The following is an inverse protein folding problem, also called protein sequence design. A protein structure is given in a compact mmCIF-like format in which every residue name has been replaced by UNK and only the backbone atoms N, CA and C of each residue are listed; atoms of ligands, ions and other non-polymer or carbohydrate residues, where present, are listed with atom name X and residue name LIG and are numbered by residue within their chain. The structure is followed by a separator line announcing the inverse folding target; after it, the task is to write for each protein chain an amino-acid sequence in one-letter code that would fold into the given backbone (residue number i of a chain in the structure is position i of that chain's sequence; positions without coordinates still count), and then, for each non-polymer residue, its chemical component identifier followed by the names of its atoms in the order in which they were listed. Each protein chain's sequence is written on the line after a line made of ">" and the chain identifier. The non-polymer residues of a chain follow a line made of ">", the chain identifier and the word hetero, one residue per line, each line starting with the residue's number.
data_IF_102156858916
#
_entry.id   IF_102156858916
#
_cell.length_a   1.000
_cell.length_b   1.000
_cell.length_c   1.000
_cell.angle_alpha   90.00
_cell.angle_beta   90.00
_cell.angle_gamma   90.00
#
_symmetry.space_group_name_H-M   'P 1'
#
loop_
_entity.id
_entity.type
_entity.pdbx_description
1 polymer ?
#
# COMPACT_ATOMS: atom_id res chain seq x y z
N UNK A 1 27.88 -3.66 7.56
CA UNK A 1 26.74 -3.92 7.44
C UNK A 1 26.40 -4.72 6.08
N UNK A 2 26.17 -5.71 6.50
CA UNK A 2 25.69 -6.95 5.39
C UNK A 2 24.85 -6.60 4.12
N UNK A 3 25.42 -7.22 3.02
CA UNK A 3 24.71 -7.20 1.45
C UNK A 3 23.07 -7.26 1.54
N UNK A 4 22.59 -8.40 2.20
CA UNK A 4 21.25 -8.55 2.51
C UNK A 4 20.47 -7.72 3.11
N UNK A 5 21.19 -7.06 4.05
CA UNK A 5 20.18 -5.43 4.84
C UNK A 5 20.07 -4.71 4.13
N UNK A 6 21.37 -4.31 3.19
CA UNK A 6 21.24 -3.04 2.42
C UNK A 6 20.20 -3.84 1.11
N UNK A 7 20.55 -4.31 0.75
CA UNK A 7 19.27 -4.97 -0.35
C UNK A 7 17.88 -5.38 -0.16
N UNK A 8 17.63 -5.27 1.06
CA UNK A 8 16.47 -5.09 1.86
C UNK A 8 15.66 -3.91 2.11
N UNK A 9 16.25 -2.85 2.59
CA UNK A 9 16.23 -1.67 2.46
C UNK A 9 15.67 -0.58 1.51
N UNK A 10 16.52 -0.88 0.47
CA UNK A 10 16.42 -0.44 -0.87
C UNK A 10 15.11 -1.21 -1.69
N UNK A 11 15.02 -2.32 -1.21
CA UNK A 11 13.66 -3.16 -1.92
C UNK A 11 12.43 -2.36 -1.31
N UNK A 12 12.60 -2.49 0.64
CA UNK A 12 11.22 -1.39 1.01
C UNK A 12 10.82 -0.11 0.35
N UNK A 13 12.30 0.75 0.30
CA UNK A 13 11.97 2.05 -0.23
C UNK A 13 11.27 2.00 -0.99
N UNK A 14 11.63 1.21 -2.44
CA UNK A 14 11.25 0.50 -3.86
C UNK A 14 9.54 0.27 -3.96
N UNK A 15 9.24 -0.59 -2.55
CA UNK A 15 7.70 -1.36 -2.38
C UNK A 15 7.10 0.10 -1.64
N UNK A 16 7.49 0.81 -0.96
CA UNK A 16 6.92 2.25 -0.14
C UNK A 16 6.20 2.96 -1.42
N UNK A 17 7.53 3.01 -2.05
CA UNK A 17 7.59 4.55 -3.62
C UNK A 17 6.21 3.64 -3.96
N UNK A 18 5.93 2.82 -4.92
CA UNK A 18 5.37 1.54 -4.97
C UNK A 18 3.95 1.89 -5.24
N UNK A 19 4.22 1.32 -3.89
CA UNK A 19 2.58 1.35 -2.77
C UNK A 19 1.91 2.60 -3.16
N UNK A 20 3.13 3.49 -2.52
CA UNK A 20 2.34 5.32 -2.73
C UNK A 20 2.07 5.90 -3.77
N UNK A 21 2.71 5.46 -4.62
CA UNK A 21 1.76 6.05 -6.22
C UNK A 21 1.12 5.31 -6.93
N UNK A 22 0.67 3.84 -6.36
CA UNK A 22 -0.35 2.97 -6.69
C UNK A 22 -1.89 3.53 -5.80
N UNK A 23 -1.22 3.97 -4.50
CA UNK A 23 -2.64 4.21 -3.34
C UNK A 23 -3.06 5.54 -3.90
N UNK A 24 -2.34 6.86 -4.58
CA UNK A 24 -2.82 8.35 -4.43
C UNK A 24 -3.49 7.72 -6.12
N UNK A 25 -3.03 7.12 -7.04
CA UNK A 25 -3.64 6.72 -8.52
C UNK A 25 -4.83 6.08 -7.67
N UNK A 26 -5.46 5.71 -6.71
CA UNK A 26 -6.51 4.37 -6.49
C UNK A 26 -7.43 5.47 -6.07
N UNK A 27 -6.97 6.90 -5.17
CA UNK A 27 -7.71 7.75 -4.40
C UNK A 27 -8.12 8.64 -5.74
N UNK A 28 -7.83 9.19 -6.15
CA UNK A 28 -7.70 9.71 -7.75
C UNK A 28 -8.53 9.27 -8.24
N UNK A 29 -8.26 7.73 -8.76
CA UNK A 29 -9.84 7.43 -9.28
C UNK A 29 -11.38 7.04 -8.71
N UNK A 30 -11.10 6.67 -7.39
CA UNK A 30 -12.31 6.95 -6.47
C UNK A 30 -13.02 7.73 -6.93
N UNK A 31 -12.34 9.29 -6.35
CA UNK A 31 -12.93 10.52 -7.11
C UNK A 31 -13.88 10.63 -8.13
N UNK A 32 -13.22 10.33 -8.78
CA UNK A 32 -13.98 9.98 -10.18
C UNK A 32 -14.59 9.05 -10.36
N UNK A 33 -14.97 8.17 -9.76
CA UNK A 33 -15.71 7.38 -9.92
C UNK A 33 -17.19 7.32 -8.67
N UNK A 34 -16.98 8.39 -8.08
CA UNK A 34 -17.74 8.93 -7.34
C UNK A 34 -18.65 9.86 -7.39
N UNK A 35 -18.22 10.59 -8.81
CA UNK A 35 -18.42 11.71 -8.77
C UNK A 35 -19.17 11.47 -10.33
N UNK A 36 -18.79 10.22 -11.09
CA UNK A 36 -19.45 9.85 -12.37
C UNK A 36 -20.39 8.30 -11.98
N UNK A 37 -19.97 8.63 -10.45
CA UNK A 37 -21.70 7.39 -9.69
C UNK A 37 -21.49 5.85 -10.40
N UNK A 38 -20.35 5.74 -10.77
CA UNK A 38 -20.42 4.14 -11.08
C UNK A 38 -20.05 3.68 -10.00
N UNK A 39 -19.88 3.78 -8.97
CA UNK A 39 -19.99 2.64 -8.18
C UNK A 39 -18.82 1.64 -7.66
N UNK A 40 -18.07 2.11 -8.71
CA UNK A 40 -16.49 1.43 -8.78
C UNK A 40 -15.36 1.77 -7.58
N UNK A 41 -15.54 2.78 -6.67
CA UNK A 41 -14.71 2.71 -5.72
C UNK A 41 -14.45 1.21 -5.02
N UNK A 42 -15.74 0.72 -4.04
CA UNK A 42 -14.74 -0.48 -4.03
C UNK A 42 -13.94 -1.47 -4.10
N UNK A 43 -14.01 -1.68 -5.32
CA UNK A 43 -13.49 -2.40 -6.41
C UNK A 43 -11.80 -1.78 -6.28
N UNK A 44 -11.77 -0.43 -6.51
CA UNK A 44 -10.44 0.08 -6.71
C UNK A 44 -9.92 0.46 -5.15
N UNK A 45 -10.28 0.57 -4.25
CA UNK A 45 -9.93 -0.02 -2.86
C UNK A 45 -9.71 -1.64 -2.09
N UNK A 46 -10.36 -1.90 -2.85
CA UNK A 46 -9.87 -3.54 -2.85
C UNK A 46 -8.56 -3.87 -3.23
N UNK A 47 -8.61 -3.46 -4.95
CA UNK A 47 -7.62 -3.61 -5.11
C UNK A 47 -6.04 -3.23 -4.76
N UNK A 48 -6.22 -1.62 -4.48
CA UNK A 48 -4.93 -1.01 -4.13
C UNK A 48 -4.32 -1.73 -2.11
N UNK A 49 -5.46 -2.50 -1.53
CA UNK A 49 -5.36 -3.29 -0.52
C UNK A 49 -4.65 -4.52 -0.94
N UNK A 50 -4.91 -4.94 -2.29
CA UNK A 50 -4.71 -6.42 -2.63
C UNK A 50 -2.70 -5.78 -3.48
N UNK A 51 -2.52 -4.85 -3.61
CA UNK A 51 -0.92 -4.50 -3.68
C UNK A 51 -0.32 -4.24 -3.17
N UNK A 52 -1.50 -3.57 -1.73
CA UNK A 52 -0.43 -3.58 -0.49
C UNK A 52 0.13 -4.76 0.07
N UNK A 53 -0.97 -5.85 -0.01
CA UNK A 53 -1.13 -7.57 0.41
C UNK A 53 0.26 -8.02 -0.84
N UNK A 54 0.49 -7.77 -1.85
CA UNK A 54 1.38 -8.25 -2.65
C UNK A 54 2.87 -7.96 -2.40
N UNK A 55 3.34 -6.64 -2.54
CA UNK A 55 4.29 -5.71 -2.07
C UNK A 55 4.96 -6.42 -0.61
N UNK A 56 4.19 -6.51 0.30
CA UNK A 56 4.78 -6.83 1.90
C UNK A 56 4.62 -8.39 1.84
N UNK A 57 3.98 -9.50 1.23
CA UNK A 57 4.33 -10.84 0.87
C UNK A 57 5.68 -11.12 -0.23
N UNK A 58 5.80 -10.12 -0.37
CA UNK A 58 7.03 -9.85 -1.26
C UNK A 58 8.11 -9.48 -0.55
N UNK A 59 7.89 -8.84 0.61
CA UNK A 59 9.27 -8.81 1.23
C UNK A 59 9.14 -9.03 2.74
N UNK A 60 8.44 -9.90 2.85
CA UNK A 60 8.64 -11.42 3.70
C UNK A 60 9.25 -12.47 3.00
N UNK A 61 9.13 -12.83 1.64
CA UNK A 61 9.92 -13.60 1.21
C UNK A 61 10.98 -13.15 0.91
N UNK A 62 11.72 -12.30 0.42
CA UNK A 62 13.02 -11.39 0.13
C UNK A 62 13.86 -11.37 1.65
N UNK A 63 12.90 -10.99 3.02
CA UNK A 63 13.29 -10.76 4.20
C UNK A 63 13.49 -11.76 4.87
N UNK A 64 12.34 -12.45 4.85
CA UNK A 64 12.26 -13.63 6.09
C UNK A 64 11.15 -12.79 7.41
N UNK A 65 11.61 -12.75 8.75
CA UNK A 65 11.44 -12.19 9.67
C UNK A 65 11.91 -10.53 9.79
N UNK A 66 13.08 -10.29 9.25
CA UNK A 66 13.08 -8.61 9.08
C UNK A 66 12.12 -8.31 7.85
N UNK A 67 12.04 -8.81 7.13
CA UNK A 67 10.39 -8.45 5.60
C UNK A 67 8.99 -8.11 6.28
N UNK A 68 9.11 -8.96 7.17
CA UNK A 68 8.09 -8.80 7.83
C UNK A 68 7.65 -7.54 8.30
N UNK A 69 8.79 -6.93 9.05
CA UNK A 69 9.43 -5.69 9.82
C UNK A 69 8.82 -4.72 8.83
N UNK A 70 9.83 -5.25 7.68
CA UNK A 70 9.93 -4.27 6.63
C UNK A 70 8.70 -4.16 5.75
N UNK A 71 7.30 -4.64 5.70
CA UNK A 71 6.47 -5.12 5.36
C UNK A 71 5.16 -4.08 6.27
N UNK A 72 5.65 -4.23 7.27
CA UNK A 72 4.64 -3.00 8.15
C UNK A 72 4.94 -1.99 8.21
N UNK A 73 6.90 -1.73 7.95
CA UNK A 73 6.79 -0.48 7.96
C UNK A 73 6.91 0.32 6.72
N UNK A 74 6.74 -0.50 5.52
CA UNK A 74 6.24 0.12 4.36
C UNK A 74 4.57 0.42 4.39
N UNK A 75 3.66 -0.33 5.16
CA UNK A 75 2.56 0.26 4.37
C UNK A 75 2.27 1.10 5.74
N UNK A 76 2.43 1.51 7.14
CA UNK A 76 2.65 2.27 7.31
C UNK A 76 3.05 3.56 6.94
N UNK A 77 4.28 3.77 5.99
CA UNK A 77 4.65 4.69 5.33
C UNK A 77 3.88 5.34 4.26
N UNK A 78 3.72 4.06 3.59
CA UNK A 78 2.64 4.47 2.40
C UNK A 78 1.16 4.85 2.83
N UNK A 79 0.53 4.49 3.60
CA UNK A 79 -0.61 4.88 4.05
C UNK A 79 -0.70 6.72 4.56
N UNK A 80 0.51 7.15 5.41
CA UNK A 80 0.97 8.23 5.41
C UNK A 80 0.69 9.26 4.88
N UNK A 81 1.84 8.64 3.59
CA UNK A 81 2.12 9.26 2.27
C UNK A 81 0.62 9.95 1.56
N UNK A 82 -0.36 8.51 1.54
CA UNK A 82 -1.64 8.65 0.79
C UNK A 82 -2.62 9.57 1.73
N UNK A 83 -2.57 9.67 3.34
CA UNK A 83 -3.17 10.54 3.99
C UNK A 83 -2.66 11.83 3.87
N UNK A 84 -1.80 11.80 3.57
CA UNK A 84 -1.09 13.53 3.75
C UNK A 84 -1.44 14.13 2.04
N UNK A 85 -1.36 13.57 1.03
CA UNK A 85 -1.62 13.46 -0.32
C UNK A 85 -3.38 13.22 -0.91
N UNK A 86 -4.05 13.09 -0.03
CA UNK A 86 -5.45 12.96 -0.29
C UNK A 86 -6.10 14.52 -0.52
N UNK A 87 -6.20 15.32 0.02
CA UNK A 87 -6.47 16.29 -0.70
C UNK A 87 -5.74 17.25 -1.93
N UNK A 88 -4.64 16.14 -2.20
CA UNK A 88 -4.24 16.89 -3.92
C UNK A 88 -4.97 15.48 -5.43
N UNK A 89 -5.34 14.39 -3.97
CA UNK A 89 -5.62 13.66 -5.38
C UNK A 89 -7.27 14.01 -5.69
N UNK A 90 -8.00 14.84 -4.33
CA UNK A 90 -9.02 15.04 -5.03
C UNK A 90 -8.26 16.26 -5.90
N UNK A 91 -7.69 17.40 -6.13
CA UNK A 91 -7.59 18.42 -6.89
C UNK A 91 -6.86 17.97 -8.01
N UNK A 92 -6.37 16.87 -8.12
CA UNK A 92 -6.27 15.83 -9.33
C UNK A 92 -7.34 15.41 -10.08
N UNK A 93 -8.02 14.62 -9.37
CA UNK A 93 -9.39 14.06 -9.69
C UNK A 93 -10.62 15.40 -10.49
N UNK A 94 -10.19 16.27 -9.79
CA UNK A 94 -11.13 17.72 -10.32
C UNK A 94 -10.14 18.43 -11.11
N UNK A 95 -9.17 17.86 -11.78
CA UNK A 95 -8.39 18.69 -12.78
C UNK A 95 -9.60 18.69 -14.36
N UNK A 96 -9.60 20.24 -14.78
CA UNK A 96 -10.38 20.62 -16.02
C UNK A 96 -12.31 20.35 -14.89
N UNK A 97 -12.37 19.94 -14.17
CA UNK A 97 -14.11 20.10 -13.56
C UNK A 97 -13.97 20.85 -12.46
N UNK A 98 -13.36 21.94 -11.78
CA UNK A 98 -12.94 21.95 -10.71
C UNK A 98 -14.29 22.84 -10.02
N UNK A 99 -15.14 23.43 -10.55
CA UNK A 99 -16.22 24.35 -10.24
C UNK A 99 -17.36 23.00 -10.04
N UNK A 100 -16.92 21.84 -10.62
CA UNK A 100 -18.13 21.26 -10.79
C UNK A 100 -18.39 20.41 -9.13
N UNK A 101 -16.57 19.98 -8.89
CA UNK A 101 -16.26 19.09 -7.97
C UNK A 101 -16.62 20.07 -7.13
N UNK A 102 -16.44 21.32 -7.09
CA UNK A 102 -16.30 22.32 -5.65
C UNK A 102 -17.60 22.30 -5.30
N UNK A 103 -18.74 22.13 -6.59
CA UNK A 103 -20.57 22.37 -5.97
C UNK A 103 -20.80 20.74 -5.51
N UNK A 104 -20.38 19.63 -5.78
CA UNK A 104 -20.50 18.31 -5.92
C UNK A 104 -20.22 18.00 -3.95
N UNK A 105 -18.83 18.17 -4.20
CA UNK A 105 -17.71 17.60 -3.11
C UNK A 105 -17.83 18.51 -1.79
N UNK A 106 -17.73 19.86 -2.40
CA UNK A 106 -17.50 21.40 -1.03
C UNK A 106 -16.11 21.29 -0.55
N UNK A 107 -16.02 21.17 0.79
CA UNK A 107 -14.38 21.43 1.23
C UNK A 107 -14.16 20.10 1.56
N UNK A 108 -13.12 19.43 0.88
CA UNK A 108 -12.77 18.11 1.24
C UNK A 108 -11.83 18.37 2.43
N UNK A 109 -12.33 17.49 3.55
CA UNK A 109 -11.50 17.59 4.73
C UNK A 109 -10.91 15.99 4.93
N UNK A 110 -9.48 15.69 5.34
CA UNK A 110 -9.19 14.58 5.80
C UNK A 110 -9.83 13.72 6.51
N UNK A 111 -9.89 12.58 5.88
CA UNK A 111 -10.45 11.78 7.26
C UNK A 111 -9.45 11.26 8.44
N UNK A 112 -10.19 10.31 9.38
CA UNK A 112 -9.62 10.69 10.55
C UNK A 112 -8.14 9.19 10.66
N UNK A 113 -7.07 9.53 10.66
CA UNK A 113 -5.82 8.65 10.24
C UNK A 113 -6.65 7.22 10.59
N UNK A 114 -6.74 7.04 12.30
CA UNK A 114 -6.75 5.77 12.69
C UNK A 114 -7.39 4.63 12.00
N UNK A 115 -8.56 5.17 11.32
CA UNK A 115 -9.52 4.15 10.81
C UNK A 115 -9.28 3.69 9.69
N UNK A 116 -8.69 4.96 8.84
CA UNK A 116 -7.55 4.47 7.17
C UNK A 116 -6.63 3.04 7.47
N UNK A 117 -5.62 3.70 8.67
CA UNK A 117 -4.17 2.75 8.49
C UNK A 117 -4.73 1.29 8.94
N UNK A 118 -5.70 0.83 9.80
CA UNK A 118 -6.10 -0.07 10.71
C UNK A 118 -6.00 -1.06 9.71
N UNK A 119 -6.99 -1.07 8.49
CA UNK A 119 -6.80 -1.69 7.55
C UNK A 119 -6.11 -2.26 7.02
N UNK A 120 -5.56 -1.63 6.45
CA UNK A 120 -3.83 -1.68 5.52
C UNK A 120 -2.99 -2.64 6.58
N UNK A 121 -2.61 -2.22 7.63
CA UNK A 121 -1.98 -2.38 8.96
C UNK A 121 -2.16 -3.85 8.76
N UNK A 122 -3.68 -4.00 9.41
CA UNK A 122 -3.99 -5.22 9.95
C UNK A 122 -3.60 -6.95 8.40
N UNK A 123 -4.14 -6.04 7.11
CA UNK A 123 -3.97 -6.73 6.36
C UNK A 123 -2.67 -7.17 5.70
N UNK A 124 -1.61 -6.17 5.51
CA UNK A 124 -0.51 -6.74 5.09
C UNK A 124 0.34 -6.73 6.46
N UNK A 125 0.10 -6.99 7.56
CA UNK A 125 0.71 -7.74 8.81
C UNK A 125 0.18 -9.38 8.84
N UNK A 126 -1.00 -9.59 8.93
CA UNK A 126 -1.57 -10.64 9.09
C UNK A 126 -0.72 -11.46 7.85
N UNK A 127 -1.40 -11.01 6.33
CA UNK A 127 -0.79 -11.49 4.96
C UNK A 127 0.46 -12.03 5.14
N UNK A 128 1.63 -11.34 5.75
CA UNK A 128 2.96 -11.19 5.39
C UNK A 128 3.53 -12.65 6.49
N UNK A 129 2.91 -12.28 7.91
CA UNK A 129 3.32 -13.22 9.00
C UNK A 129 2.72 -14.45 8.50
N UNK A 130 1.88 -14.36 7.84
CA UNK A 130 1.20 -15.99 7.45
C UNK A 130 2.48 -16.24 6.28
N UNK A 131 2.12 -16.13 5.29
CA UNK A 131 3.12 -15.58 4.49
C UNK A 131 4.53 -16.65 4.84
N UNK A 132 5.32 -16.14 5.60
CA UNK A 132 6.49 -16.11 6.20
C UNK A 132 6.37 -17.70 7.23
N UNK A 133 5.24 -17.85 8.14
CA UNK A 133 4.81 -18.97 8.81
C UNK A 133 4.85 -20.11 7.71
N UNK A 134 4.04 -19.97 6.32
CA UNK A 134 3.96 -20.70 5.36
C UNK A 134 4.99 -21.58 5.00
N UNK A 135 5.93 -20.14 4.65
CA UNK A 135 6.96 -20.82 4.36
C UNK A 135 8.49 -21.72 5.10
N UNK A 136 8.38 -21.28 6.36
CA UNK A 136 8.59 -21.95 7.22
C UNK A 136 8.30 -23.47 7.77
N UNK A 137 6.75 -23.54 7.65
CA UNK A 137 6.14 -24.81 7.66
C UNK A 137 6.62 -25.73 6.12
N UNK A 138 6.82 -24.94 4.90
CA UNK A 138 7.26 -25.33 3.59
C UNK A 138 8.58 -26.03 3.06
N UNK A 139 9.61 -26.01 4.61
CA UNK A 139 10.75 -26.56 4.40
C UNK A 139 11.37 -25.20 3.28
N UNK A 140 10.70 -24.34 3.00
CA UNK A 140 11.00 -23.62 1.93
C UNK A 140 12.12 -22.73 2.38
N UNK A 141 13.60 -23.34 1.78
CA UNK A 141 14.96 -22.64 2.40
C UNK A 141 14.74 -21.38 1.29
N UNK A 142 15.09 -20.27 2.21
CA UNK A 142 15.36 -18.82 1.88
C UNK A 142 16.54 -18.12 1.49
N UNK A 143 17.09 -18.86 0.77
CA UNK A 143 18.50 -18.87 0.31
C UNK A 143 18.90 -19.61 -1.28
N UNK A 144 17.60 -20.28 -1.78
CA UNK A 144 17.97 -21.10 -2.62
C UNK A 144 18.88 -22.06 -2.26
N UNK A 145 19.18 -23.58 -3.16
CA UNK A 145 20.36 -24.15 -3.27
C UNK A 145 21.44 -23.64 -4.05
N UNK A 146 22.04 -22.83 -3.01
CA UNK A 146 23.24 -22.49 -3.05
C UNK A 146 24.17 -23.25 -3.08
N UNK A 147 25.46 -23.82 -3.51
CA UNK A 147 26.65 -24.53 -3.97
C UNK A 147 27.48 -25.27 -2.64
N UNK A 148 26.86 -26.68 -2.80
CA UNK A 148 28.36 -27.30 -2.99
C UNK A 148 28.88 -27.65 -3.75
#
# INVERSE_FOLDING_TARGET
>A
MNKGMRSLIYLTLACTFAATLYGFGASVYSWQSVYEETGREPLIQATRIFVYVALGVLLAFRGAWPGVAAAVVMALAATSAEWALFPLSYGWAALGEEAAYAKEFGTVTRPPYNAWISFDLFAVAISSALAQGLRMMAHANPRGFGDG
#
